data_IF_280266250368
#
_entry.id   IF_280266250368
#
_cell.length_a   1.000
_cell.length_b   1.000
_cell.length_c   1.000
_cell.angle_alpha   90.00
_cell.angle_beta   90.00
_cell.angle_gamma   90.00
#
_symmetry.space_group_name_H-M   'P 1'
#
loop_
_entity.id
_entity.type
_entity.pdbx_description
1 polymer ?
#
# COMPACT_ATOMS: atom_id res chain seq x y z
N UNK A 1 2.86 -7.54 -3.28
CA UNK A 1 3.90 -7.75 -2.97
C UNK A 1 3.91 -9.05 -1.71
N UNK A 2 5.11 -10.36 -2.49
CA UNK A 2 5.24 -11.29 -1.45
C UNK A 2 6.02 -11.28 -0.78
N UNK A 3 6.42 -12.00 0.49
CA UNK A 3 7.33 -12.17 1.50
C UNK A 3 8.22 -11.92 1.42
N UNK A 4 9.02 -12.74 -0.14
CA UNK A 4 10.23 -12.97 -0.47
C UNK A 4 10.39 -11.46 -0.50
N UNK A 5 9.15 -10.21 -1.92
CA UNK A 5 9.89 -9.48 -2.42
C UNK A 5 10.04 -8.61 -1.09
N UNK A 6 9.28 -8.55 -0.10
CA UNK A 6 9.77 -7.49 1.34
C UNK A 6 11.23 -8.13 1.96
N UNK A 7 11.01 -9.41 2.01
CA UNK A 7 12.67 -9.52 2.68
C UNK A 7 13.54 -9.17 1.53
N UNK A 8 13.62 -8.86 0.27
CA UNK A 8 14.70 -8.82 -0.81
C UNK A 8 14.73 -6.85 -0.31
N UNK A 9 13.61 -6.22 -0.20
CA UNK A 9 13.88 -4.76 -0.30
C UNK A 9 14.61 -4.49 0.80
N UNK A 10 14.22 -5.14 2.07
CA UNK A 10 15.59 -4.88 3.12
C UNK A 10 16.84 -5.53 3.18
N UNK A 11 16.63 -6.14 2.27
CA UNK A 11 18.08 -6.95 2.53
C UNK A 11 19.06 -6.11 1.52
N UNK A 12 18.51 -5.49 0.45
CA UNK A 12 19.18 -4.48 -0.38
C UNK A 12 19.63 -3.25 0.10
N UNK A 13 18.79 -2.88 1.63
CA UNK A 13 19.37 -1.47 2.33
C UNK A 13 20.17 -2.22 3.69
N UNK A 14 20.55 -3.27 3.98
CA UNK A 14 21.22 -3.92 4.47
C UNK A 14 20.69 -3.91 5.64
N UNK A 15 19.53 -4.00 5.98
CA UNK A 15 18.34 -3.82 7.10
C UNK A 15 18.02 -5.44 7.43
N UNK A 16 18.23 -6.10 8.29
CA UNK A 16 17.74 -7.45 8.96
C UNK A 16 16.32 -7.26 9.16
N UNK A 17 15.36 -8.30 8.79
CA UNK A 17 14.04 -8.22 9.43
C UNK A 17 13.92 -9.08 10.22
N UNK A 18 12.96 -8.86 11.39
CA UNK A 18 13.24 -9.84 12.35
C UNK A 18 11.55 -11.01 11.86
N UNK A 19 11.54 -11.97 12.34
CA UNK A 19 10.57 -13.00 12.07
C UNK A 19 8.90 -12.45 12.19
N UNK A 20 8.72 -11.51 13.31
CA UNK A 20 7.39 -11.17 12.91
C UNK A 20 7.07 -9.91 12.65
N UNK A 21 8.48 -9.39 12.48
CA UNK A 21 8.49 -7.77 11.26
C UNK A 21 7.66 -7.85 10.19
N UNK A 22 7.56 -9.12 9.78
CA UNK A 22 6.82 -9.39 8.38
C UNK A 22 5.46 -9.68 8.86
N UNK A 23 4.69 -9.85 9.47
CA UNK A 23 3.61 -9.69 9.78
C UNK A 23 3.39 -8.76 10.13
N UNK A 24 3.64 -7.89 10.64
CA UNK A 24 3.51 -6.37 11.56
C UNK A 24 3.15 -5.71 9.63
N UNK A 25 4.21 -5.68 8.63
CA UNK A 25 4.62 -4.77 7.56
C UNK A 25 2.87 -5.25 6.85
N UNK A 26 2.90 -7.04 6.74
CA UNK A 26 1.49 -6.63 6.03
C UNK A 26 0.56 -6.25 6.25
N UNK A 27 0.41 -6.59 7.78
CA UNK A 27 -0.96 -5.87 8.58
C UNK A 27 -0.88 -4.14 8.35
N UNK A 28 0.16 -3.45 7.97
CA UNK A 28 0.13 -2.34 7.64
C UNK A 28 -0.60 -2.25 5.78
N UNK A 29 0.22 -3.35 5.13
CA UNK A 29 -0.31 -3.03 4.17
C UNK A 29 -1.68 -3.40 3.68
N UNK A 30 -2.37 -4.47 4.50
CA UNK A 30 -3.67 -4.03 4.40
C UNK A 30 -4.45 -3.34 4.38
N UNK A 31 -3.80 -2.55 6.42
CA UNK A 31 -4.30 -1.23 6.57
C UNK A 31 -5.22 -0.64 5.18
N UNK A 32 -3.42 -0.24 4.79
CA UNK A 32 -3.89 0.60 3.38
C UNK A 32 -3.98 0.50 2.32
N UNK A 33 -4.40 -1.33 2.23
CA UNK A 33 -5.39 -1.26 0.70
C UNK A 33 -6.66 -1.37 1.48
N UNK A 34 -6.89 -1.27 2.22
CA UNK A 34 -8.68 -1.15 2.89
C UNK A 34 -8.84 0.10 2.73
N UNK A 35 -8.12 1.58 3.07
CA UNK A 35 -8.28 2.80 3.09
C UNK A 35 -8.23 2.71 1.56
N UNK A 36 -7.37 2.43 0.84
CA UNK A 36 -7.67 2.86 -0.58
C UNK A 36 -8.79 2.63 -1.56
N UNK A 37 -9.43 0.82 -1.09
CA UNK A 37 -10.68 0.55 -1.32
C UNK A 37 -11.74 1.18 -0.88
N UNK A 38 -11.92 2.11 0.48
CA UNK A 38 -12.60 2.82 0.90
C UNK A 38 -12.95 4.17 0.11
N UNK A 39 -11.87 4.51 -0.33
CA UNK A 39 -11.62 6.09 -0.75
C UNK A 39 -12.20 5.45 -2.18
N UNK A 40 -12.40 4.74 -3.22
CA UNK A 40 -12.78 4.23 -4.41
C UNK A 40 -14.14 3.98 -4.46
N UNK A 41 -14.64 3.56 -3.14
CA UNK A 41 -16.29 3.55 -2.79
C UNK A 41 -16.84 4.53 -2.99
N UNK A 42 -15.98 5.75 -1.95
CA UNK A 42 -16.77 7.07 -1.69
C UNK A 42 -16.43 7.55 -2.78
N UNK A 43 -15.67 7.39 -3.79
CA UNK A 43 -15.52 8.39 -5.04
C UNK A 43 -16.18 7.42 -6.79
N UNK A 44 -16.73 6.48 -5.92
CA UNK A 44 -17.97 5.96 -6.85
C UNK A 44 -17.27 5.53 -8.03
N UNK A 45 -15.82 4.36 -7.53
CA UNK A 45 -14.72 4.40 -8.76
C UNK A 45 -15.66 2.66 -8.63
N UNK A 46 -15.68 2.08 -9.94
CA UNK A 46 -16.10 0.76 -10.10
C UNK A 46 -14.68 -0.07 -10.78
N UNK A 47 -13.56 0.29 -11.07
CA UNK A 47 -12.87 0.35 -11.23
C UNK A 47 -10.79 0.50 -11.21
N UNK A 48 -10.15 0.02 -9.89
CA UNK A 48 -9.41 1.42 -10.14
C UNK A 48 -8.35 1.23 -11.07
N UNK A 49 -7.94 1.97 -12.14
CA UNK A 49 -6.74 2.09 -12.94
C UNK A 49 -5.13 3.19 -12.37
N UNK A 50 -4.67 3.08 -12.82
CA UNK A 50 -3.30 3.53 -12.82
C UNK A 50 -3.45 4.63 -12.70
N UNK A 51 -4.34 5.62 -13.71
CA UNK A 51 -4.47 7.02 -13.49
C UNK A 51 -5.42 7.41 -12.47
N UNK A 52 -6.19 6.44 -11.55
CA UNK A 52 -7.05 7.33 -10.64
C UNK A 52 -6.31 6.78 -9.38
N UNK A 53 -5.07 6.14 -9.68
CA UNK A 53 -4.52 6.20 -8.40
C UNK A 53 -4.14 7.14 -7.09
N UNK A 54 -4.19 8.29 -7.62
CA UNK A 54 -4.43 9.75 -7.04
C UNK A 54 -6.02 9.73 -5.76
N UNK A 55 -6.43 9.24 -6.27
CA UNK A 55 -7.81 8.89 -5.53
C UNK A 55 -7.74 7.95 -4.30
N UNK A 56 -7.12 7.09 -4.57
CA UNK A 56 -7.01 5.87 -3.98
C UNK A 56 -6.09 6.52 -2.64
N UNK A 57 -5.32 7.07 -3.25
CA UNK A 57 -4.00 7.57 -1.93
C UNK A 57 -4.53 8.59 -1.65
N UNK A 58 -5.89 9.46 -1.78
CA UNK A 58 -6.36 10.71 -0.85
C UNK A 58 -5.20 11.69 -1.24
N UNK A 59 -4.66 11.60 -2.48
CA UNK A 59 -3.83 12.83 -2.85
C UNK A 59 -4.63 13.55 -4.26
N UNK A 60 -6.12 13.97 -3.83
CA UNK A 60 -6.51 14.82 -4.97
C UNK A 60 -6.67 16.21 -4.51
N UNK A 61 -6.26 16.64 -3.17
CA UNK A 61 -6.07 17.72 -2.60
C UNK A 61 -4.72 18.30 -2.85
N UNK A 62 -3.61 17.36 -3.78
CA UNK A 62 -2.60 17.99 -3.48
C UNK A 62 -1.82 18.63 -4.67
N UNK A 63 -2.50 18.56 -5.21
CA UNK A 63 -2.14 19.90 -6.54
C UNK A 63 -1.87 20.97 -6.30
N UNK A 64 -1.52 21.21 -6.29
CA UNK A 64 -1.23 22.73 -6.17
C UNK A 64 0.38 23.30 -5.60
#
# INVERSE_FOLDING_TARGET
MTKKQIKNEFKSCNVQLGSRSIKSIEYELYKMVKRMAKRCQQGNIKRLTPALMWIALGRYDLRR
#
